data_IF_718151242611
#
_entry.id   IF_718151242611
#
_cell.length_a   1.000
_cell.length_b   1.000
_cell.length_c   1.000
_cell.angle_alpha   90.00
_cell.angle_beta   90.00
_cell.angle_gamma   90.00
#
_symmetry.space_group_name_H-M   'P 1'
#
loop_
_entity.id
_entity.type
_entity.pdbx_description
1 polymer ?
#
# COMPACT_ATOMS: atom_id res chain seq x y z
N UNK A 1 -14.10 5.57 -19.74
CA UNK A 1 -14.34 5.37 -18.52
C UNK A 1 -14.73 6.92 -18.25
N UNK A 2 -15.91 6.74 -17.67
CA UNK A 2 -16.49 8.60 -16.98
C UNK A 2 -16.84 8.68 -15.75
N UNK A 3 -16.63 9.84 -15.15
CA UNK A 3 -16.65 9.85 -13.95
C UNK A 3 -17.90 10.48 -13.31
N UNK A 4 -18.03 9.72 -11.99
CA UNK A 4 -19.67 9.73 -11.48
C UNK A 4 -19.61 10.13 -10.22
N UNK A 5 -19.27 11.67 -10.05
CA UNK A 5 -18.24 12.63 -9.16
C UNK A 5 -17.59 12.47 -8.20
N UNK A 6 -16.73 13.49 -8.06
CA UNK A 6 -15.52 13.39 -7.49
C UNK A 6 -15.35 14.26 -6.11
N UNK A 7 -14.80 13.66 -4.81
CA UNK A 7 -14.13 14.71 -3.73
C UNK A 7 -13.10 15.07 -4.20
N UNK A 8 -12.04 14.99 -5.23
CA UNK A 8 -10.82 15.38 -5.47
C UNK A 8 -10.54 15.28 -7.09
N UNK A 9 -11.14 16.03 -8.07
CA UNK A 9 -10.60 15.67 -9.76
C UNK A 9 -9.49 14.52 -10.04
N UNK A 10 -8.28 14.58 -8.80
CA UNK A 10 -6.79 14.19 -8.95
C UNK A 10 -6.54 13.28 -8.00
N UNK A 11 -7.32 13.38 -6.82
CA UNK A 11 -7.13 11.90 -6.33
C UNK A 11 -8.04 10.64 -5.65
N UNK A 12 -9.15 11.39 -6.21
CA UNK A 12 -10.16 9.80 -5.94
C UNK A 12 -11.61 10.30 -7.06
N UNK A 13 -11.44 8.78 -7.62
CA UNK A 13 -12.27 9.16 -8.94
C UNK A 13 -12.98 7.11 -8.69
N UNK A 14 -14.35 8.01 -9.04
CA UNK A 14 -14.97 6.56 -10.03
C UNK A 14 -14.20 6.00 -11.10
N UNK A 15 -15.27 4.83 -10.69
CA UNK A 15 -14.14 4.39 -12.33
C UNK A 15 -15.36 3.52 -12.55
N UNK A 16 -15.28 3.78 -13.98
CA UNK A 16 -16.37 3.26 -15.29
C UNK A 16 -15.78 2.30 -16.08
N UNK A 17 -15.97 0.85 -15.97
CA UNK A 17 -15.44 -0.11 -16.92
C UNK A 17 -16.88 -0.56 -17.73
N UNK A 18 -16.34 -0.78 -18.91
CA UNK A 18 -17.43 -0.86 -19.97
C UNK A 18 -17.27 -2.41 -20.84
N UNK A 19 -18.04 -2.99 -20.21
CA UNK A 19 -18.34 -4.65 -21.29
C UNK A 19 -19.21 -4.62 -22.09
N UNK A 20 -18.96 -5.46 -23.26
CA UNK A 20 -20.04 -6.05 -24.21
C UNK A 20 -20.11 -7.60 -23.57
N UNK A 21 -21.22 -7.55 -23.34
CA UNK A 21 -21.70 -8.88 -22.15
C UNK A 21 -22.37 -9.70 -23.67
N UNK A 22 -21.69 -10.85 -23.74
CA UNK A 22 -22.47 -12.39 -24.02
C UNK A 22 -23.00 -12.93 -22.57
N UNK A 23 -23.69 -13.62 -23.03
CA UNK A 23 -24.28 -14.79 -21.75
C UNK A 23 -23.17 -15.78 -21.14
N UNK A 24 -22.72 -15.34 -19.73
CA UNK A 24 -22.16 -15.82 -19.61
C UNK A 24 -21.68 -15.10 -17.78
N UNK A 25 -20.47 -15.92 -17.21
CA UNK A 25 -20.01 -15.35 -15.96
C UNK A 25 -18.77 -14.27 -16.20
N UNK A 26 -19.12 -13.26 -15.71
CA UNK A 26 -17.90 -11.91 -16.28
C UNK A 26 -16.76 -11.78 -14.09
N UNK A 27 -16.41 -11.75 -14.49
CA UNK A 27 -15.15 -11.64 -13.10
C UNK A 27 -14.27 -10.01 -13.81
N UNK A 28 -13.95 -9.10 -12.93
CA UNK A 28 -13.43 -7.70 -13.03
C UNK A 28 -12.02 -7.92 -13.12
N UNK A 29 -11.25 -7.19 -14.20
CA UNK A 29 -10.26 -7.72 -14.57
C UNK A 29 -9.17 -7.19 -13.33
N UNK A 30 -9.21 -6.76 -12.49
CA UNK A 30 -8.54 -5.93 -10.80
C UNK A 30 -9.16 -5.92 -10.31
N UNK A 31 -9.21 -5.97 -8.79
CA UNK A 31 -8.87 -5.39 -7.40
C UNK A 31 -9.64 -4.56 -8.21
N UNK A 32 -11.24 -3.61 -6.37
CA UNK A 32 -11.38 -2.47 -6.81
C UNK A 32 -11.93 -1.91 -5.24
N UNK A 33 -11.55 -0.90 -4.70
CA UNK A 33 -11.75 -1.00 -3.55
C UNK A 33 -13.43 0.42 -3.89
N UNK A 34 -14.80 -0.32 -3.50
CA UNK A 34 -15.54 0.45 -3.43
C UNK A 34 -16.89 0.42 -2.32
N UNK A 35 -17.58 1.06 -2.35
CA UNK A 35 -18.81 1.11 -1.49
C UNK A 35 -20.21 0.54 -2.04
N UNK A 36 -19.99 1.31 -3.21
CA UNK A 36 -21.48 1.63 -4.20
C UNK A 36 -20.78 1.02 -5.63
N UNK A 37 -21.47 -0.19 -6.27
CA UNK A 37 -21.92 -0.30 -7.95
C UNK A 37 -22.86 0.07 -7.96
N UNK A 38 -22.77 0.47 -9.32
CA UNK A 38 -24.29 0.79 -10.44
C UNK A 38 -23.49 0.64 -11.55
N UNK A 39 -25.04 -0.28 -11.95
CA UNK A 39 -24.26 -0.81 -13.40
C UNK A 39 -25.38 -0.69 -14.39
N UNK A 40 -25.39 0.05 -15.42
CA UNK A 40 -25.97 0.59 -16.49
C UNK A 40 -26.04 -0.34 -17.46
N UNK A 41 -27.22 -0.28 -17.94
CA UNK A 41 -27.40 -0.89 -19.38
C UNK A 41 -27.18 0.34 -20.80
N UNK A 42 -26.13 0.49 -21.26
CA UNK A 42 -25.89 1.22 -22.41
C UNK A 42 -27.06 1.16 -23.75
N UNK A 43 -26.95 -0.04 -24.19
CA UNK A 43 -27.45 -0.66 -25.25
C UNK A 43 -27.38 -2.29 -25.05
N UNK A 44 -28.74 -2.75 -25.87
CA UNK A 44 -28.80 -4.44 -26.11
C UNK A 44 -29.28 -4.41 -27.56
N UNK A 45 -29.08 -5.70 -28.09
CA UNK A 45 -29.08 -6.21 -29.37
C UNK A 45 -30.32 -6.01 -29.98
N UNK A 46 -31.31 -6.15 -30.78
CA UNK A 46 -32.53 -5.92 -31.47
C UNK A 46 -33.71 -6.96 -30.59
N UNK A 47 -34.52 -6.07 -29.76
CA UNK A 47 -35.51 -7.18 -28.96
C UNK A 47 -34.95 -7.62 -28.19
N UNK A 48 -33.50 -7.53 -27.12
CA UNK A 48 -32.58 -8.47 -26.45
C UNK A 48 -32.78 -7.96 -24.96
N UNK A 49 -33.22 -8.88 -23.87
CA UNK A 49 -33.30 -8.35 -22.54
C UNK A 49 -32.16 -8.47 -21.86
N UNK A 50 -31.11 -7.56 -20.94
CA UNK A 50 -30.31 -7.70 -19.99
C UNK A 50 -30.92 -8.57 -18.92
N UNK A 51 -30.21 -9.71 -18.48
CA UNK A 51 -30.78 -10.33 -17.31
C UNK A 51 -29.56 -10.53 -16.48
N UNK A 52 -29.87 -9.78 -15.12
CA UNK A 52 -28.49 -9.97 -14.31
C UNK A 52 -28.91 -11.34 -13.21
N UNK A 53 -28.45 -12.27 -13.21
CA UNK A 53 -28.74 -13.48 -12.47
C UNK A 53 -27.95 -12.83 -10.62
N UNK A 54 -27.17 -13.07 -10.36
CA UNK A 54 -26.67 -12.42 -9.83
C UNK A 54 -25.09 -11.77 -9.42
N UNK A 55 -24.94 -11.19 -8.58
CA UNK A 55 -23.57 -10.38 -8.41
C UNK A 55 -23.12 -10.63 -6.87
N UNK A 56 -21.39 -10.98 -7.23
CA UNK A 56 -20.83 -11.08 -5.93
C UNK A 56 -19.61 -10.18 -5.57
N UNK A 57 -18.93 -10.15 -4.45
CA UNK A 57 -18.19 -9.65 -4.21
C UNK A 57 -16.91 -10.32 -3.23
N UNK A 58 -16.05 -10.31 -3.79
CA UNK A 58 -14.93 -11.02 -2.50
C UNK A 58 -13.88 -10.71 -2.24
N UNK A 59 -14.07 -10.24 -0.61
CA UNK A 59 -12.84 -9.53 0.13
C UNK A 59 -11.88 -9.88 -0.37
N UNK A 60 -10.46 -9.37 -0.45
CA UNK A 60 -8.88 -9.74 -0.07
C UNK A 60 -8.26 -8.72 0.27
N UNK A 61 -7.60 -9.50 1.16
CA UNK A 61 -6.52 -9.22 1.83
C UNK A 61 -5.89 -10.22 2.35
N UNK A 62 -4.31 -9.71 2.79
CA UNK A 62 -3.65 -10.54 3.40
C UNK A 62 -3.89 -10.71 5.06
N UNK A 63 -4.23 -9.58 5.56
CA UNK A 63 -4.78 -9.49 6.82
C UNK A 63 -6.00 -10.53 7.39
N UNK A 64 -5.40 -11.37 7.98
CA UNK A 64 -6.51 -12.51 8.85
C UNK A 64 -7.09 -11.83 10.03
N UNK A 65 -8.19 -11.46 10.28
CA UNK A 65 -9.07 -11.34 11.57
C UNK A 65 -8.89 -11.93 12.76
N UNK A 66 -8.74 -13.69 12.32
CA UNK A 66 -8.53 -14.57 13.28
C UNK A 66 -7.48 -14.54 14.01
N UNK A 67 -6.39 -13.75 13.83
CA UNK A 67 -5.25 -13.20 14.26
C UNK A 67 -5.34 -12.22 15.37
N UNK A 68 -6.02 -11.20 14.89
CA UNK A 68 -5.94 -9.87 15.23
C UNK A 68 -6.84 -9.69 16.81
N UNK A 69 -6.24 -9.12 17.94
CA UNK A 69 -6.62 -9.50 19.21
C UNK A 69 -6.89 -8.29 19.58
N UNK A 70 -8.29 -7.98 20.02
CA UNK A 70 -8.82 -6.59 20.73
C UNK A 70 -7.43 -6.12 21.87
N UNK A 71 -7.82 -4.37 21.89
CA UNK A 71 -7.19 -4.20 22.93
C UNK A 71 -8.07 -4.42 24.22
N UNK A 72 -7.57 -5.06 25.46
CA UNK A 72 -8.42 -5.22 26.91
C UNK A 72 -7.99 -4.19 27.83
N UNK A 73 -9.20 -4.68 28.58
CA UNK A 73 -9.05 -3.53 29.53
C UNK A 73 -9.73 -2.17 29.42
N UNK A 74 -10.39 -1.18 27.65
CA UNK A 74 -10.04 -0.77 27.44
C UNK A 74 -11.91 0.17 27.29
N UNK A 75 -12.05 1.09 27.07
CA UNK A 75 -13.57 1.54 26.79
C UNK A 75 -13.97 1.00 25.69
N UNK A 76 -15.65 1.03 25.90
CA UNK A 76 -16.03 1.04 24.35
C UNK A 76 -15.55 1.73 23.01
N UNK A 77 -15.50 2.61 23.61
CA UNK A 77 -14.99 3.81 22.56
C UNK A 77 -13.96 3.50 21.56
N UNK A 78 -13.03 3.14 22.59
CA UNK A 78 -11.33 3.15 22.21
C UNK A 78 -11.52 1.45 21.49
N UNK A 79 -11.99 0.61 22.20
CA UNK A 79 -12.06 -0.78 21.41
C UNK A 79 -13.36 -0.47 20.25
N UNK A 80 -14.14 0.34 20.14
CA UNK A 80 -14.50 0.54 18.39
C UNK A 80 -13.28 1.36 17.22
N UNK A 81 -13.06 1.98 18.17
CA UNK A 81 -11.56 2.82 17.42
C UNK A 81 -10.64 1.84 16.83
N UNK A 82 -10.03 0.68 17.95
CA UNK A 82 -9.12 -0.21 17.76
C UNK A 82 -9.45 -0.95 16.28
N UNK A 83 -10.71 -1.85 16.25
CA UNK A 83 -11.05 -2.32 15.61
C UNK A 83 -11.29 -1.96 14.57
N UNK A 84 -11.94 -0.57 13.81
CA UNK A 84 -12.07 0.45 12.58
C UNK A 84 -10.39 0.70 12.33
N UNK A 85 -9.36 0.49 12.86
CA UNK A 85 -8.28 1.15 12.61
C UNK A 85 -8.03 -0.07 12.18
N UNK A 86 -7.91 -1.52 13.17
CA UNK A 86 -7.50 -2.58 12.63
C UNK A 86 -7.96 -3.14 11.14
N UNK A 87 -9.22 -2.75 11.21
CA UNK A 87 -9.90 -3.08 9.66
C UNK A 87 -9.21 -2.02 8.55
N UNK A 88 -8.99 -0.95 8.90
CA UNK A 88 -8.36 -0.30 7.66
C UNK A 88 -7.25 -0.66 7.69
N UNK A 89 -6.23 -0.89 8.41
CA UNK A 89 -4.68 -1.70 7.50
C UNK A 89 -5.27 -2.66 6.95
N UNK A 90 -5.92 -3.70 7.94
CA UNK A 90 -6.16 -5.22 7.01
C UNK A 90 -6.75 -4.52 5.85
N UNK A 91 -7.68 -3.81 5.13
CA UNK A 91 -7.54 -3.17 4.09
C UNK A 91 -6.47 -2.83 3.18
N UNK A 92 -5.89 -2.25 3.49
CA UNK A 92 -4.21 -1.67 3.09
C UNK A 92 -3.36 -2.91 2.74
N UNK A 93 -3.62 -4.58 3.70
CA UNK A 93 -2.58 -5.17 3.87
C UNK A 93 -3.18 -6.23 2.48
N UNK A 94 -2.36 -6.47 1.17
CA UNK A 94 -2.49 -6.72 0.21
C UNK A 94 -1.34 -7.71 -0.03
N UNK A 95 -0.77 -8.13 -1.07
CA UNK A 95 0.62 -8.81 -1.53
C UNK A 95 1.45 -7.76 -0.83
N UNK A 96 1.70 -6.46 -0.84
CA UNK A 96 2.62 -5.70 0.09
C UNK A 96 1.34 -4.88 0.69
N UNK A 97 1.86 -3.89 1.59
CA UNK A 97 1.40 -3.08 2.42
C UNK A 97 1.18 -1.58 1.45
N UNK A 98 -0.03 -1.16 1.05
CA UNK A 98 -1.01 -0.41 0.01
C UNK A 98 -0.78 0.92 1.39
N UNK A 99 -0.94 2.20 0.52
CA UNK A 99 -1.42 3.61 0.78
C UNK A 99 -2.55 3.49 -0.11
N UNK A 100 -3.48 4.12 -0.04
CA UNK A 100 -4.75 4.62 -0.69
C UNK A 100 -5.22 3.29 -1.39
N UNK A 101 -5.77 2.32 -1.06
CA UNK A 101 -6.55 1.35 -1.99
C UNK A 101 -7.65 1.66 -2.83
N UNK A 102 -7.96 3.02 -2.63
CA UNK A 102 -9.00 3.22 -3.75
C UNK A 102 -8.14 4.70 -4.47
N UNK A 103 -7.25 5.03 -3.83
CA UNK A 103 -6.58 5.94 -4.71
C UNK A 103 -5.63 5.82 -5.73
N UNK A 104 -4.23 5.15 -5.21
CA UNK A 104 -3.22 5.16 -5.90
C UNK A 104 -2.74 3.50 -5.82
N UNK A 105 -3.10 2.69 -4.99
CA UNK A 105 -2.41 1.36 -4.43
C UNK A 105 -1.05 0.87 -4.44
N UNK A 106 -0.57 2.03 -3.83
CA UNK A 106 1.25 2.32 -3.76
C UNK A 106 1.91 1.53 -2.90
N UNK A 107 2.24 0.76 -2.58
CA UNK A 107 3.84 0.90 -1.65
C UNK A 107 4.64 2.15 -0.82
N UNK A 108 3.99 2.88 -0.27
CA UNK A 108 4.75 4.14 -0.26
C UNK A 108 5.76 3.82 1.46
N UNK A 109 6.82 4.24 1.31
CA UNK A 109 7.97 3.65 1.55
C UNK A 109 8.00 4.81 3.28
N UNK A 110 7.08 5.58 3.46
CA UNK A 110 7.03 6.31 5.04
C UNK A 110 5.72 5.61 5.19
N UNK A 111 4.60 5.41 4.55
CA UNK A 111 3.34 4.72 4.83
C UNK A 111 3.90 3.28 5.53
N UNK A 112 4.35 2.64 4.34
CA UNK A 112 5.33 1.13 5.47
C UNK A 112 5.69 0.98 6.63
N UNK A 113 6.37 1.99 7.37
CA UNK A 113 6.68 2.16 8.77
C UNK A 113 5.68 2.30 9.47
N UNK A 114 4.43 3.33 9.44
CA UNK A 114 3.61 2.96 9.80
C UNK A 114 2.24 1.87 9.94
N UNK A 115 2.15 1.15 8.78
CA UNK A 115 1.53 0.00 8.75
C UNK A 115 2.13 -1.29 9.18
N UNK A 116 3.50 -1.04 9.12
CA UNK A 116 4.61 -1.97 9.67
C UNK A 116 4.51 -1.96 11.50
N UNK A 117 4.39 -0.92 11.95
CA UNK A 117 4.36 -0.96 13.31
C UNK A 117 2.82 -1.24 13.97
N UNK A 118 1.74 -0.97 13.14
CA UNK A 118 0.41 -1.19 13.49
C UNK A 118 0.22 -2.86 13.46
N UNK A 119 0.89 -3.68 12.05
CA UNK A 119 1.22 -4.63 11.88
C UNK A 119 1.59 -5.81 13.09
N UNK A 120 2.53 -5.28 13.46
CA UNK A 120 3.39 -6.06 15.04
C UNK A 120 2.53 -5.97 16.00
N UNK A 121 1.77 -4.83 16.11
CA UNK A 121 1.11 -4.94 17.02
C UNK A 121 -0.13 -5.86 17.34
N UNK A 122 -0.92 -6.17 15.86
CA UNK A 122 -1.96 -6.38 15.75
C UNK A 122 -2.30 -7.93 14.76
N UNK A 123 -1.97 -7.92 13.50
CA UNK A 123 -2.23 -9.39 12.88
C UNK A 123 -0.79 -10.22 13.18
N UNK A 124 0.30 -9.16 12.88
CA UNK A 124 1.87 -9.71 13.22
C UNK A 124 2.17 -10.81 12.21
N UNK A 125 1.32 -10.33 11.00
CA UNK A 125 1.95 -10.88 9.06
C UNK A 125 3.47 -10.34 8.65
N UNK A 126 4.36 -11.08 9.45
CA UNK A 126 6.13 -10.41 8.88
C UNK A 126 6.18 -10.71 7.38
N UNK A 127 5.01 -11.65 7.39
CA UNK A 127 5.74 -11.90 5.23
C UNK A 127 5.44 -10.90 4.72
N UNK A 128 4.03 -10.30 4.69
CA UNK A 128 3.70 -8.61 3.87
C UNK A 128 4.73 -7.91 4.28
N UNK A 129 5.08 -8.02 5.43
CA UNK A 129 6.25 -6.91 5.52
C UNK A 129 7.62 -6.99 5.29
N UNK A 130 8.34 -8.13 5.61
CA UNK A 130 9.50 -8.75 4.68
C UNK A 130 8.87 -8.44 2.97
N UNK A 131 8.00 -8.59 2.68
CA UNK A 131 7.47 -8.64 0.88
C UNK A 131 8.14 -7.14 0.84
N UNK A 132 7.03 -6.30 1.12
CA UNK A 132 6.94 -5.10 1.18
C UNK A 132 8.54 -4.16 1.43
N UNK A 133 9.36 -4.36 2.60
CA UNK A 133 10.85 -4.38 2.28
C UNK A 133 11.70 -4.58 1.11
N UNK A 134 11.36 -6.21 0.57
CA UNK A 134 12.05 -6.50 -0.46
C UNK A 134 11.67 -5.49 -1.74
N UNK A 135 10.24 -5.63 -1.98
CA UNK A 135 10.19 -4.18 -3.11
C UNK A 135 10.72 -2.85 -3.08
N UNK A 136 10.63 -2.49 -1.88
CA UNK A 136 11.08 -1.30 -2.10
C UNK A 136 12.91 -0.83 -2.17
N UNK A 137 13.36 -2.01 -1.76
CA UNK A 137 14.80 -2.27 -2.12
C UNK A 137 15.35 -2.78 -3.60
N UNK A 138 14.56 -3.93 -3.86
CA UNK A 138 14.64 -4.35 -5.77
C UNK A 138 14.13 -3.36 -6.32
N UNK A 139 13.70 -1.86 -6.08
CA UNK A 139 13.57 -0.96 -7.04
C UNK A 139 14.31 0.12 -6.54
N UNK A 140 15.04 0.26 -5.93
CA UNK A 140 16.27 1.31 -5.25
C UNK A 140 16.49 2.10 -6.81
N UNK A 141 17.11 3.23 -6.09
CA UNK A 141 17.49 4.39 -7.57
C UNK A 141 18.68 4.07 -7.46
N UNK A 142 19.89 4.40 -8.68
CA UNK A 142 20.85 3.58 -9.05
C UNK A 142 22.11 4.05 -8.06
N UNK A 143 21.88 4.40 -6.93
CA UNK A 143 23.01 5.42 -5.80
C UNK A 143 22.83 4.09 -4.48
N UNK A 144 21.66 2.52 -4.70
CA UNK A 144 21.61 1.70 -4.04
C UNK A 144 20.51 2.37 -2.99
N UNK A 145 19.86 3.45 -3.07
CA UNK A 145 19.41 3.99 -1.94
C UNK A 145 17.52 3.16 -2.16
N UNK A 146 16.58 3.12 -1.10
CA UNK A 146 15.35 2.59 -1.19
C UNK A 146 14.30 3.23 -2.48
N UNK A 147 13.93 2.75 -3.13
CA UNK A 147 12.67 3.32 -3.57
C UNK A 147 11.72 4.34 -2.71
N UNK A 148 11.30 5.21 -2.97
CA UNK A 148 10.13 6.29 -2.41
C UNK A 148 9.00 5.63 -2.41
N UNK A 149 9.03 5.26 -3.15
CA UNK A 149 7.10 4.48 -3.70
C UNK A 149 7.49 3.01 -4.64
N UNK A 150 6.43 2.16 -4.29
CA UNK A 150 7.00 1.01 -5.66
C UNK A 150 5.26 0.50 -6.21
N UNK A 151 5.32 0.59 -7.58
CA UNK A 151 4.08 -0.11 -7.81
C UNK A 151 4.57 -1.08 -8.18
N UNK A 152 3.38 -2.31 -7.69
CA UNK A 152 3.63 -3.64 -8.16
C UNK A 152 2.87 -4.15 -9.13
N UNK A 153 2.02 -3.54 -9.35
CA UNK A 153 1.61 -3.91 -11.15
C UNK A 153 1.31 -3.05 -12.09
N UNK A 154 0.89 -2.96 -12.82
CA UNK A 154 0.93 -4.49 -14.08
C UNK A 154 2.51 -5.02 -13.62
N UNK A 155 3.23 -4.22 -13.66
CA UNK A 155 5.16 -4.37 -13.43
C UNK A 155 5.73 -3.61 -12.13
N UNK A 156 6.51 -4.98 -11.66
CA UNK A 156 6.61 -4.11 -10.27
C UNK A 156 8.14 -2.70 -10.74
N UNK A 157 7.80 -1.59 -10.56
CA UNK A 157 8.77 -0.56 -10.62
C UNK A 157 8.93 0.45 -9.46
N UNK A 158 9.80 1.25 -9.49
CA UNK A 158 9.95 2.27 -8.34
C UNK A 158 8.91 3.13 -9.24
N UNK A 159 7.86 4.16 -8.37
CA UNK A 159 6.48 5.14 -8.54
C UNK A 159 6.85 6.07 -8.64
N UNK A 160 7.89 6.54 -7.89
CA UNK A 160 8.36 8.21 -8.02
C UNK A 160 10.20 8.25 -8.44
N UNK A 161 9.92 9.04 -9.57
CA UNK A 161 11.20 9.41 -9.72
C UNK A 161 12.33 10.08 -8.79
N UNK A 162 11.55 10.79 -7.93
CA UNK A 162 12.22 11.49 -6.68
C UNK A 162 12.71 10.76 -5.29
N UNK A 163 13.18 10.88 -4.77
CA UNK A 163 13.83 10.73 -3.32
C UNK A 163 13.09 11.67 -2.53
N UNK A 164 12.63 11.35 -1.25
CA UNK A 164 11.95 11.87 -0.37
C UNK A 164 12.98 11.32 1.10
N UNK A 165 13.69 12.33 1.24
CA UNK A 165 14.90 12.22 2.61
C UNK A 165 14.18 11.83 3.91
N UNK A 166 13.20 12.22 4.35
CA UNK A 166 12.64 11.65 5.40
C UNK A 166 12.28 9.78 5.46
N UNK A 167 11.54 9.70 4.01
CA UNK A 167 11.85 8.04 3.88
C UNK A 167 12.30 7.32 3.19
N UNK A 168 13.67 7.99 3.08
CA UNK A 168 14.72 7.51 2.64
C UNK A 168 15.29 7.03 4.30
N UNK A 169 15.86 7.94 4.67
CA UNK A 169 16.24 7.71 6.13
C UNK A 169 15.46 7.15 7.40
N UNK A 170 14.04 6.70 6.98
CA UNK A 170 13.21 5.51 7.98
C UNK A 170 13.85 4.18 7.60
N UNK A 171 13.79 4.15 6.12
CA UNK A 171 14.44 2.46 6.02
C UNK A 171 15.32 1.88 6.52
N UNK A 172 16.73 2.04 7.04
CA UNK A 172 17.38 1.42 7.67
C UNK A 172 16.73 1.05 9.64
N UNK A 173 16.20 1.93 9.79
CA UNK A 173 15.16 1.65 11.09
C UNK A 173 14.07 0.41 10.82
N UNK A 174 13.21 0.68 9.99
CA UNK A 174 12.60 -0.28 9.79
C UNK A 174 13.33 -1.92 9.34
N UNK A 175 14.38 -1.69 8.95
CA UNK A 175 14.70 -3.11 9.10
C UNK A 175 15.08 -3.26 10.40
N UNK A 176 15.45 -2.43 10.63
CA UNK A 176 15.95 -3.05 12.85
C UNK A 176 14.73 -3.43 13.16
N UNK A 177 13.62 -2.31 13.29
CA UNK A 177 11.97 -2.64 13.90
C UNK A 177 11.61 -4.71 13.73
N UNK A 178 11.55 -4.65 12.26
CA UNK A 178 11.25 -5.86 11.25
C UNK A 178 12.03 -6.90 11.92
N UNK A 179 13.76 -6.84 12.17
CA UNK A 179 14.49 -7.61 12.91
C UNK A 179 14.00 -7.79 14.34
N UNK A 180 13.93 -6.80 14.91
CA UNK A 180 13.63 -7.07 16.40
C UNK A 180 12.16 -7.72 16.92
N UNK A 181 10.98 -7.64 15.87
CA UNK A 181 10.11 -8.23 15.91
C UNK A 181 9.75 -9.59 15.57
N UNK A 182 10.64 -10.13 14.18
CA UNK A 182 10.51 -11.62 13.73
C UNK A 182 11.83 -12.14 13.73
N UNK A 183 12.54 -11.81 14.16
CA UNK A 183 14.52 -12.34 14.52
C UNK A 183 14.63 -12.76 13.07
N UNK A 184 14.25 -12.41 12.31
CA UNK A 184 14.76 -12.96 10.86
C UNK A 184 16.04 -12.51 9.92
N UNK A 185 17.26 -12.66 10.61
CA UNK A 185 18.36 -12.21 10.33
C UNK A 185 18.77 -11.88 8.95
N UNK A 186 18.02 -13.00 8.05
CA UNK A 186 18.74 -13.14 6.52
C UNK A 186 18.12 -11.80 6.16
N UNK A 187 16.97 -11.52 6.43
CA UNK A 187 16.63 -10.56 5.59
C UNK A 187 17.05 -9.48 6.44
N UNK A 188 17.74 -8.86 7.83
CA UNK A 188 18.59 -7.92 8.00
C UNK A 188 19.91 -8.11 6.60
N UNK A 189 20.39 -9.39 6.49
CA UNK A 189 21.81 -9.38 5.81
C UNK A 189 21.48 -9.19 3.99
N UNK A 190 20.75 -9.35 3.64
CA UNK A 190 19.98 -8.95 2.69
C UNK A 190 19.98 -7.41 1.89
N UNK A 191 19.07 -6.99 3.05
CA UNK A 191 18.85 -5.72 2.89
C UNK A 191 19.62 -4.85 3.77
N UNK A 192 20.99 -5.04 3.78
CA UNK A 192 22.35 -4.52 4.64
C UNK A 192 22.86 -3.61 4.05
N UNK A 193 22.75 -3.90 2.13
CA UNK A 193 23.58 -3.28 1.21
C UNK A 193 22.58 -1.92 0.84
N UNK A 194 21.04 -1.81 1.28
CA UNK A 194 20.63 -0.81 0.70
C UNK A 194 20.17 -0.02 2.26
N UNK A 195 20.43 0.04 3.30
CA UNK A 195 20.10 0.18 4.10
C UNK A 195 21.14 1.46 4.57
N UNK A 196 22.36 0.37 4.05
CA UNK A 196 23.62 1.36 4.39
C UNK A 196 23.61 2.61 2.89
N UNK A 197 23.31 2.38 1.86
CA UNK A 197 23.42 3.07 0.64
C UNK A 197 22.55 4.26 1.42
N UNK A 198 21.29 3.88 1.84
CA UNK A 198 19.58 5.09 2.33
C UNK A 198 20.71 5.92 3.24
N UNK A 199 21.39 5.44 4.43
CA UNK A 199 22.37 6.13 5.24
C UNK A 199 23.38 6.97 4.87
N UNK A 200 23.99 6.77 3.58
CA UNK A 200 25.28 7.42 2.98
C UNK A 200 24.10 9.05 2.28
N UNK A 201 22.89 8.14 1.76
CA UNK A 201 22.40 9.29 1.03
C UNK A 201 21.96 10.38 1.99
N UNK A 202 21.21 9.69 3.02
CA UNK A 202 20.98 10.84 3.95
C UNK A 202 21.89 12.07 4.26
N UNK A 203 23.47 11.31 5.01
CA UNK A 203 23.95 11.99 5.30
C UNK A 203 24.90 13.06 3.87
N UNK A 204 24.44 13.06 2.61
CA UNK A 204 25.10 13.68 1.49
C UNK A 204 23.93 15.47 1.52
N UNK A 205 22.85 15.28 2.11
CA UNK A 205 21.95 16.26 2.03
C UNK A 205 21.84 16.88 3.36
N UNK A 206 22.97 16.48 4.67
CA UNK A 206 23.22 17.14 6.08
C UNK A 206 24.46 18.61 5.72
N UNK A 207 24.27 19.30 6.35
CA UNK A 207 25.58 20.37 5.83
C UNK A 207 26.59 20.20 7.79
N UNK A 208 27.88 20.87 7.21
CA UNK A 208 28.84 20.92 8.41
C UNK A 208 27.71 21.53 9.79
N UNK A 209 26.85 21.59 9.93
CA UNK A 209 26.35 22.20 11.46
C UNK A 209 25.34 20.91 12.14
N UNK A 210 25.39 20.15 10.88
CA UNK A 210 24.33 18.64 10.97
C UNK A 210 23.00 19.15 10.92
N UNK A 211 22.47 19.33 10.14
CA UNK A 211 21.00 20.62 9.26
C UNK A 211 21.46 19.97 8.38
N UNK A 212 20.13 19.53 7.86
CA UNK A 212 19.25 19.68 6.05
C UNK A 212 19.51 20.66 5.66
N UNK A 213 20.04 20.65 4.19
CA UNK A 213 20.27 21.74 3.37
C UNK A 213 19.00 22.10 2.69
N UNK A 214 18.32 22.88 2.80
CA UNK A 214 17.09 23.34 1.87
C UNK A 214 16.94 23.11 0.36
N UNK A 215 18.53 23.21 -0.17
CA UNK A 215 18.64 22.87 -1.44
C UNK A 215 18.86 21.58 -1.81
N UNK A 216 18.33 20.83 -1.20
CA UNK A 216 18.90 19.26 -0.86
C UNK A 216 18.55 18.62 -2.09
N UNK A 217 18.09 18.83 -3.35
CA UNK A 217 17.44 17.99 -4.59
C UNK A 217 16.41 17.16 -4.29
N UNK A 218 15.48 16.88 -2.60
CA UNK A 218 14.52 16.28 -2.40
C UNK A 218 13.45 16.88 -2.66
N UNK A 219 12.25 16.29 -2.92
CA UNK A 219 11.18 16.73 -2.61
C UNK A 219 10.62 16.80 -1.19
N UNK A 220 10.27 18.25 -0.93
CA UNK A 220 9.53 18.59 -0.02
C UNK A 220 8.18 18.81 0.30
#
# INVERSE_FOLDING_TARGET
CERLGTISPSWVQDEVVNFDFVPGMYELPRRYAFRYVRIRVKQCSNGGKFCLKGISARAVSSGDFAKYTPIDGASEIDKAIDRVSAATLRDSMQTCLEDGPKRDRRLWLGDLRLQALADYATFRDFDVVKRSLYLVAGCAFEDGSPATAVYEKPQTRNANGRQILDYTALFPLMVLEYYKESGDRQTVEDLWPTAKAACRKVLTAVDETGLVREDNGFWN
#
